data_IF_543639846469
#
_entry.id   IF_543639846469
#
_cell.length_a   1.000
_cell.length_b   1.000
_cell.length_c   1.000
_cell.angle_alpha   90.00
_cell.angle_beta   90.00
_cell.angle_gamma   90.00
#
_symmetry.space_group_name_H-M   'P 1'
#
loop_
_entity.id
_entity.type
_entity.pdbx_description
1 polymer ?
#
# COMPACT_ATOMS: atom_id res chain seq x y z
N UNK A 1 -34.49 -7.66 32.78
CA UNK A 1 -36.05 -6.59 32.02
C UNK A 1 -35.56 -5.93 31.16
N UNK A 2 -36.71 -5.91 29.91
CA UNK A 2 -36.34 -5.58 28.39
C UNK A 2 -36.53 -4.33 28.73
N UNK A 3 -36.19 -3.33 27.50
CA UNK A 3 -36.29 -2.21 27.17
C UNK A 3 -37.43 -2.04 26.63
N UNK A 4 -38.07 -0.49 27.00
CA UNK A 4 -39.59 -0.67 27.02
C UNK A 4 -39.85 0.88 25.70
N UNK A 5 -40.88 0.73 24.95
CA UNK A 5 -41.21 2.21 23.83
C UNK A 5 -42.48 2.55 24.44
N UNK A 6 -42.62 3.78 24.47
CA UNK A 6 -43.76 4.59 24.84
C UNK A 6 -44.60 4.14 23.86
N UNK A 7 -45.63 4.83 24.27
CA UNK A 7 -46.88 4.96 23.44
C UNK A 7 -47.78 6.40 24.00
N UNK A 8 -49.47 6.47 23.63
CA UNK A 8 -49.37 7.53 23.55
C UNK A 8 -49.78 7.99 25.03
N UNK A 9 -49.76 7.56 25.97
CA UNK A 9 -50.07 7.69 27.29
C UNK A 9 -48.98 8.32 27.89
N UNK A 10 -47.74 8.45 27.15
CA UNK A 10 -46.68 9.36 27.95
C UNK A 10 -46.41 10.65 27.53
N UNK A 11 -45.45 11.27 27.75
CA UNK A 11 -45.66 12.76 27.98
C UNK A 11 -45.33 13.12 26.38
N UNK A 12 -44.01 12.65 26.24
CA UNK A 12 -43.32 12.76 24.55
C UNK A 12 -44.12 12.03 23.68
N UNK A 13 -44.95 11.46 24.18
CA UNK A 13 -45.89 10.79 22.83
C UNK A 13 -45.25 8.97 22.63
N UNK A 14 -45.96 8.25 22.00
CA UNK A 14 -45.22 6.84 21.05
C UNK A 14 -43.92 6.78 20.22
N UNK A 15 -43.14 6.15 20.65
CA UNK A 15 -42.39 5.31 19.65
C UNK A 15 -41.37 5.63 19.89
N UNK A 16 -40.67 6.18 21.60
CA UNK A 16 -39.30 6.45 22.11
C UNK A 16 -38.93 5.36 22.69
N UNK A 17 -37.30 4.73 22.46
CA UNK A 17 -37.48 3.53 23.67
C UNK A 17 -36.42 3.72 24.63
N UNK A 18 -36.76 3.53 25.74
CA UNK A 18 -35.98 3.75 26.58
C UNK A 18 -35.27 2.32 27.41
N UNK A 19 -34.22 2.67 28.01
CA UNK A 19 -33.16 1.06 28.22
C UNK A 19 -34.04 0.48 29.25
N UNK A 20 -33.94 -0.78 30.01
CA UNK A 20 -33.97 -1.12 31.26
C UNK A 20 -33.62 -0.70 32.57
N UNK A 21 -34.72 -0.11 33.64
CA UNK A 21 -34.64 0.31 34.49
C UNK A 21 -33.80 2.29 34.57
N UNK A 22 -34.96 2.35 33.56
CA UNK A 22 -35.79 3.95 33.40
C UNK A 22 -36.81 4.45 34.37
N UNK A 23 -36.51 4.94 35.09
CA UNK A 23 -37.47 5.30 36.16
C UNK A 23 -38.83 6.03 35.21
N UNK A 24 -39.91 5.75 35.59
CA UNK A 24 -41.41 6.70 35.13
C UNK A 24 -42.20 6.99 36.21
N UNK A 25 -42.86 8.06 35.98
CA UNK A 25 -44.08 8.67 37.07
C UNK A 25 -44.72 8.98 36.40
N UNK A 26 -46.23 9.10 37.09
CA UNK A 26 -47.32 9.71 36.26
C UNK A 26 -47.15 10.97 37.12
N UNK A 27 -47.90 12.21 35.99
CA UNK A 27 -47.91 13.42 36.01
C UNK A 27 -49.38 14.09 36.49
N UNK A 28 -49.45 14.80 37.43
CA UNK A 28 -50.37 15.88 37.31
C UNK A 28 -51.57 15.57 36.25
N UNK A 29 -50.77 16.21 34.84
CA UNK A 29 -51.73 16.62 33.72
C UNK A 29 -52.29 14.91 32.96
N UNK A 30 -51.73 14.05 34.15
CA UNK A 30 -52.79 12.67 32.90
C UNK A 30 -51.50 11.59 32.46
N UNK A 31 -50.37 11.96 32.11
CA UNK A 31 -49.64 11.49 31.25
C UNK A 31 -48.52 10.38 32.22
N UNK A 32 -47.91 9.51 31.49
CA UNK A 32 -46.02 9.04 32.04
C UNK A 32 -45.58 9.38 31.49
N UNK A 33 -43.82 10.12 32.44
CA UNK A 33 -43.03 10.62 32.21
C UNK A 33 -41.72 9.82 32.71
N UNK A 34 -40.93 9.87 32.14
CA UNK A 34 -39.88 8.94 31.97
C UNK A 34 -38.24 10.00 32.63
N UNK A 35 -38.40 9.82 33.50
CA UNK A 35 -37.00 10.30 34.30
C UNK A 35 -35.62 10.28 34.22
N UNK A 36 -35.38 11.01 32.96
CA UNK A 36 -34.19 10.86 31.96
C UNK A 36 -33.71 11.80 32.18
N UNK A 37 -32.04 11.97 31.72
CA UNK A 37 -31.27 13.15 31.75
C UNK A 37 -31.74 13.33 30.09
N UNK A 38 -31.48 14.78 30.00
CA UNK A 38 -31.56 14.90 28.46
C UNK A 38 -31.25 14.24 27.85
N UNK A 39 -32.34 13.60 26.81
CA UNK A 39 -32.17 12.80 26.42
C UNK A 39 -31.39 13.72 24.31
N UNK A 40 -30.37 13.30 23.55
CA UNK A 40 -30.46 13.61 22.22
C UNK A 40 -31.63 13.37 21.29
N UNK A 41 -32.39 14.44 21.18
CA UNK A 41 -33.76 14.61 20.36
C UNK A 41 -33.50 14.48 19.12
N UNK A 42 -32.43 13.87 18.28
CA UNK A 42 -32.07 13.32 17.18
C UNK A 42 -30.55 13.45 16.84
N UNK A 43 -29.59 12.89 16.11
CA UNK A 43 -28.71 12.81 15.11
C UNK A 43 -29.03 12.65 13.58
N UNK A 44 -28.08 14.20 13.28
CA UNK A 44 -28.14 14.19 12.00
C UNK A 44 -26.69 14.24 11.50
N UNK A 45 -26.34 13.72 10.06
CA UNK A 45 -25.24 13.92 9.80
C UNK A 45 -25.18 15.33 8.83
N UNK A 46 -24.27 16.10 8.25
CA UNK A 46 -24.05 17.28 6.97
C UNK A 46 -25.47 16.97 5.81
N UNK A 47 -24.85 15.41 5.44
CA UNK A 47 -24.99 15.17 3.95
C UNK A 47 -27.22 14.63 4.05
N UNK A 48 -27.59 15.43 5.31
CA UNK A 48 -28.96 14.41 5.31
C UNK A 48 -30.31 15.69 5.82
N UNK A 49 -30.96 15.86 5.33
CA UNK A 49 -32.25 16.46 5.54
C UNK A 49 -33.40 15.88 6.88
N UNK A 50 -32.85 14.94 7.11
CA UNK A 50 -33.59 14.68 8.51
C UNK A 50 -33.06 14.20 9.35
N UNK A 51 -33.82 14.36 11.11
CA UNK A 51 -32.83 13.83 12.15
C UNK A 51 -33.23 12.48 12.21
N UNK A 52 -32.24 10.91 12.31
CA UNK A 52 -32.72 9.83 12.74
C UNK A 52 -32.41 10.35 14.48
N UNK A 53 -33.52 9.12 15.08
CA UNK A 53 -33.65 8.66 16.30
C UNK A 53 -33.62 7.24 16.74
N UNK A 54 -33.55 7.07 18.32
CA UNK A 54 -33.00 5.46 19.00
C UNK A 54 -31.87 5.17 18.65
N UNK A 55 -31.18 3.96 18.85
CA UNK A 55 -29.99 3.39 18.37
C UNK A 55 -29.62 4.21 16.80
N UNK A 56 -28.36 4.88 16.81
CA UNK A 56 -28.24 5.38 15.25
C UNK A 56 -26.87 4.36 14.71
N UNK A 57 -26.55 4.02 13.59
CA UNK A 57 -25.77 4.26 12.85
C UNK A 57 -25.35 5.02 12.23
N UNK A 58 -24.32 5.68 11.90
CA UNK A 58 -23.32 6.62 11.36
C UNK A 58 -23.16 6.23 10.14
N UNK A 59 -23.12 6.21 8.84
CA UNK A 59 -21.56 6.32 7.87
C UNK A 59 -21.22 6.94 7.28
N UNK A 60 -20.04 7.16 6.52
CA UNK A 60 -19.52 8.32 5.51
C UNK A 60 -20.55 9.04 4.72
N UNK A 61 -21.28 8.02 4.06
CA UNK A 61 -22.43 8.97 3.58
C UNK A 61 -23.35 9.88 4.16
N UNK A 62 -23.78 9.62 5.42
CA UNK A 62 -24.86 10.29 6.19
C UNK A 62 -23.44 11.38 6.75
N UNK A 63 -22.36 11.51 6.72
CA UNK A 63 -21.85 12.63 7.43
C UNK A 63 -20.94 13.73 6.07
N UNK A 64 -21.32 13.47 4.81
CA UNK A 64 -21.08 13.95 3.63
C UNK A 64 -19.57 13.71 2.95
N UNK A 65 -19.37 12.46 3.73
CA UNK A 65 -17.57 11.74 3.15
C UNK A 65 -17.75 10.67 1.74
N UNK A 66 -19.34 10.68 1.25
CA UNK A 66 -19.67 9.27 0.28
C UNK A 66 -18.38 8.94 -0.61
N UNK A 67 -17.77 10.61 -1.20
CA UNK A 67 -16.49 10.72 -2.33
C UNK A 67 -15.81 10.66 -1.93
N UNK A 68 -15.38 10.38 -0.49
CA UNK A 68 -14.34 10.71 0.19
C UNK A 68 -13.50 9.20 -0.24
N UNK A 69 -12.48 8.86 -0.89
CA UNK A 69 -11.43 7.86 -1.11
C UNK A 69 -11.16 7.59 0.31
N UNK A 70 -11.00 6.00 0.83
CA UNK A 70 -10.40 5.58 2.43
C UNK A 70 -8.61 5.85 1.78
N UNK A 71 -7.97 6.08 2.73
CA UNK A 71 -7.02 6.91 3.00
C UNK A 71 -6.10 6.62 1.79
N UNK A 72 -6.05 7.70 0.68
CA UNK A 72 -5.44 8.19 -0.39
C UNK A 72 -3.71 8.05 -0.12
N UNK A 73 -3.40 7.30 -0.76
CA UNK A 73 -1.61 7.56 -0.41
C UNK A 73 -1.39 8.86 -0.57
N UNK A 74 -0.81 9.37 0.31
CA UNK A 74 -0.42 10.98 0.21
C UNK A 74 -0.09 11.50 -0.94
N UNK A 75 -0.46 12.76 -1.30
CA UNK A 75 -0.23 13.59 -1.86
C UNK A 75 1.33 13.75 -1.69
N UNK A 76 1.86 14.08 -1.28
CA UNK A 76 3.59 13.30 -0.55
C UNK A 76 4.06 12.03 -1.19
N UNK A 77 3.24 10.90 -1.12
CA UNK A 77 3.98 9.74 -1.27
C UNK A 77 4.12 10.06 -2.94
N UNK A 78 2.64 10.33 -3.55
CA UNK A 78 2.99 10.35 -5.08
C UNK A 78 3.53 11.59 -5.75
N UNK A 79 3.45 12.76 -5.12
CA UNK A 79 4.59 13.39 -5.80
C UNK A 79 6.16 13.02 -5.26
N UNK A 80 6.47 12.83 -4.53
CA UNK A 80 8.09 11.88 -4.34
C UNK A 80 8.12 10.39 -5.54
N UNK A 81 7.11 9.45 -6.25
CA UNK A 81 7.22 8.73 -6.44
C UNK A 81 7.51 9.62 -7.79
N UNK A 82 6.92 10.57 -8.25
CA UNK A 82 6.23 11.44 -9.43
C UNK A 82 8.15 11.86 -9.73
N UNK A 83 8.31 12.33 -8.88
CA UNK A 83 9.21 13.13 -8.60
C UNK A 83 11.26 12.23 -8.94
N UNK A 84 11.05 11.29 -8.51
CA UNK A 84 11.97 10.12 -9.00
C UNK A 84 11.48 9.20 -10.44
N UNK A 85 10.79 9.47 -11.03
CA UNK A 85 10.42 8.53 -12.33
C UNK A 85 10.67 9.96 -12.72
N UNK A 86 11.06 11.28 -13.35
CA UNK A 86 11.63 12.39 -13.84
C UNK A 86 13.14 12.32 -13.59
N UNK A 87 13.62 12.11 -12.45
CA UNK A 87 15.01 11.90 -12.68
C UNK A 87 16.07 11.02 -12.27
N UNK A 88 15.24 9.74 -12.03
CA UNK A 88 15.96 8.52 -12.25
C UNK A 88 15.80 7.96 -13.29
N UNK A 89 15.90 8.32 -14.60
CA UNK A 89 16.06 7.50 -15.91
C UNK A 89 17.39 7.11 -16.34
N UNK A 90 17.14 5.57 -16.25
CA UNK A 90 17.91 4.91 -16.47
C UNK A 90 18.75 5.33 -18.59
N UNK A 91 20.21 5.92 -18.22
CA UNK A 91 20.60 6.08 -19.77
C UNK A 91 21.74 5.05 -20.05
N UNK A 92 22.64 4.07 -18.91
CA UNK A 92 23.27 2.96 -19.12
C UNK A 92 22.93 1.69 -18.15
N UNK A 93 23.05 1.13 -19.30
CA UNK A 93 22.72 -0.21 -18.44
C UNK A 93 24.03 -1.12 -19.39
N UNK A 94 24.85 -1.75 -18.45
CA UNK A 94 26.09 -2.63 -18.77
C UNK A 94 26.23 -4.00 -18.57
N UNK A 95 26.11 -4.69 -19.01
CA UNK A 95 27.20 -6.00 -18.20
C UNK A 95 28.47 -5.67 -18.27
N UNK A 96 29.33 -6.23 -16.99
CA UNK A 96 30.46 -6.04 -16.37
C UNK A 96 31.10 -7.30 -16.25
N UNK A 97 30.60 -7.79 -15.35
CA UNK A 97 31.08 -9.90 -15.66
C UNK A 97 31.60 -10.28 -17.26
N UNK A 98 32.69 -10.97 -17.15
CA UNK A 98 32.38 -11.68 -18.59
C UNK A 98 32.00 -12.94 -18.65
N UNK A 99 30.77 -13.33 -19.59
CA UNK A 99 29.94 -14.21 -19.46
C UNK A 99 31.09 -15.54 -20.47
N UNK A 100 30.77 -16.98 -20.18
CA UNK A 100 29.40 -17.22 -19.32
C UNK A 100 30.34 -17.57 -17.73
N UNK A 101 29.42 -17.29 -16.94
CA UNK A 101 29.61 -16.59 -15.01
C UNK A 101 29.87 -18.76 -15.47
N UNK A 102 30.59 -19.24 -14.41
CA UNK A 102 30.43 -20.81 -13.75
C UNK A 102 30.33 -21.14 -12.67
N UNK A 103 29.63 -21.93 -12.20
CA UNK A 103 29.17 -22.53 -10.76
C UNK A 103 29.29 -23.93 -11.17
N UNK A 104 28.51 -24.22 -9.27
CA UNK A 104 27.93 -25.83 -9.32
C UNK A 104 26.63 -25.88 -9.42
N UNK A 105 25.72 -26.84 -9.23
CA UNK A 105 24.64 -27.17 -8.87
C UNK A 105 24.30 -26.81 -7.77
N UNK A 106 23.49 -26.61 -7.28
CA UNK A 106 23.48 -25.84 -5.48
C UNK A 106 24.22 -24.78 -5.17
N UNK A 107 24.88 -23.77 -6.12
CA UNK A 107 25.92 -22.91 -5.30
C UNK A 107 24.99 -21.44 -6.11
N UNK A 108 25.42 -20.67 -5.18
CA UNK A 108 25.17 -18.89 -5.42
C UNK A 108 26.11 -18.48 -6.51
N UNK A 109 26.01 -17.77 -7.22
CA UNK A 109 27.25 -17.19 -8.25
C UNK A 109 26.60 -15.61 -8.37
N UNK A 110 27.63 -15.16 -8.55
CA UNK A 110 27.24 -13.59 -8.49
C UNK A 110 27.70 -13.05 -10.30
N UNK A 111 27.06 -12.12 -10.64
CA UNK A 111 27.67 -11.33 -11.90
C UNK A 111 27.21 -10.00 -11.87
N UNK A 112 28.02 -9.07 -12.31
CA UNK A 112 27.84 -7.52 -12.05
C UNK A 112 27.55 -6.59 -13.55
N UNK A 113 26.66 -5.72 -13.06
CA UNK A 113 26.52 -4.84 -13.96
C UNK A 113 26.75 -3.20 -14.02
N UNK A 114 26.73 -2.47 -14.62
CA UNK A 114 26.56 -0.99 -14.33
C UNK A 114 25.43 -0.61 -14.29
N UNK A 115 24.90 0.24 -13.66
CA UNK A 115 23.67 1.20 -14.29
C UNK A 115 24.39 2.50 -14.05
N UNK A 116 23.94 3.35 -14.79
CA UNK A 116 23.85 5.28 -14.97
C UNK A 116 22.63 5.69 -15.28
N UNK A 117 22.31 6.85 -14.56
CA UNK A 117 20.73 7.48 -14.82
C UNK A 117 21.28 9.00 -15.12
N UNK A 118 20.29 9.43 -15.44
CA UNK A 118 20.68 11.04 -16.14
C UNK A 118 21.16 11.80 -15.21
N UNK A 119 22.21 13.13 -14.88
CA UNK A 119 22.61 13.79 -14.31
C UNK A 119 22.24 15.37 -14.36
N UNK A 120 20.69 15.13 -14.36
CA UNK A 120 20.25 16.44 -14.45
C UNK A 120 20.07 17.53 -13.60
N UNK A 121 20.57 17.10 -11.89
CA UNK A 121 20.60 17.33 -11.15
C UNK A 121 21.55 16.49 -9.94
N UNK A 122 21.42 16.59 -8.85
CA UNK A 122 22.13 16.29 -7.72
C UNK A 122 21.50 14.75 -7.74
N UNK A 123 21.47 14.10 -8.05
CA UNK A 123 21.19 12.79 -7.66
C UNK A 123 21.40 11.50 -5.87
N UNK A 124 20.64 10.93 -5.46
CA UNK A 124 21.43 10.54 -3.78
C UNK A 124 21.30 9.12 -4.20
N UNK A 125 22.46 8.56 -3.22
CA UNK A 125 22.26 6.76 -3.50
C UNK A 125 20.65 6.34 -3.52
N UNK A 126 19.77 6.58 -2.45
CA UNK A 126 18.95 6.27 -2.21
C UNK A 126 17.30 6.28 -3.97
N UNK A 127 18.31 6.82 -4.64
CA UNK A 127 17.12 6.95 -6.15
C UNK A 127 18.16 5.99 -7.08
N UNK A 128 19.43 5.60 -7.00
CA UNK A 128 20.05 4.53 -7.65
C UNK A 128 19.70 2.93 -7.25
N UNK A 129 19.44 2.87 -5.90
CA UNK A 129 18.60 1.99 -5.22
C UNK A 129 17.35 1.56 -5.78
N UNK A 130 16.64 2.64 -5.51
CA UNK A 130 15.58 2.65 -5.73
C UNK A 130 15.32 1.85 -7.24
N UNK A 131 16.35 2.90 -8.37
CA UNK A 131 16.07 2.67 -9.81
C UNK A 131 16.28 1.08 -10.32
N UNK A 132 17.26 0.45 -8.98
CA UNK A 132 17.87 -0.85 -9.17
C UNK A 132 16.78 -1.82 -8.78
N UNK A 133 16.22 -1.57 -7.72
CA UNK A 133 14.84 -2.32 -7.21
C UNK A 133 13.82 -2.78 -8.15
N UNK A 134 13.65 -1.73 -9.27
CA UNK A 134 12.38 -1.21 -10.26
C UNK A 134 12.66 -2.67 -11.13
N UNK A 135 14.42 -3.04 -11.62
CA UNK A 135 14.67 -3.94 -12.40
C UNK A 135 14.05 -5.44 -12.44
N UNK A 136 13.52 -5.69 -13.77
CA UNK A 136 12.69 -7.00 -13.88
C UNK A 136 14.23 -7.67 -14.05
N UNK A 137 14.53 -8.58 -13.38
CA UNK A 137 15.34 -10.08 -13.80
C UNK A 137 14.69 -11.34 -13.75
N UNK A 138 14.92 -11.60 -15.09
CA UNK A 138 14.70 -12.83 -15.78
C UNK A 138 15.23 -13.97 -15.84
N UNK A 139 15.17 -15.32 -15.69
CA UNK A 139 15.99 -16.25 -16.16
C UNK A 139 15.62 -17.23 -17.40
N UNK A 140 15.88 -17.77 -18.47
CA UNK A 140 15.63 -18.18 -19.51
C UNK A 140 15.55 -19.54 -18.97
N UNK A 141 15.90 -20.36 -17.96
CA UNK A 141 15.07 -21.54 -17.54
C UNK A 141 15.08 -21.62 -15.89
N UNK A 142 14.10 -21.63 -15.06
CA UNK A 142 13.72 -21.56 -13.83
C UNK A 142 14.37 -23.00 -12.95
N UNK A 143 14.32 -23.63 -14.05
CA UNK A 143 14.33 -25.54 -13.37
C UNK A 143 16.07 -25.47 -13.29
N UNK A 144 16.94 -24.91 -14.04
CA UNK A 144 18.53 -24.73 -14.02
C UNK A 144 18.57 -23.55 -12.96
N UNK A 145 18.31 -22.39 -12.83
CA UNK A 145 18.99 -21.67 -12.00
C UNK A 145 17.86 -20.70 -11.97
N UNK A 146 17.94 -19.60 -10.96
CA UNK A 146 16.66 -18.43 -10.70
C UNK A 146 17.68 -17.13 -9.81
N UNK A 147 17.02 -16.18 -10.48
CA UNK A 147 18.01 -14.76 -9.33
C UNK A 147 17.09 -14.60 -7.99
N UNK A 148 18.19 -14.73 -7.53
CA UNK A 148 17.53 -14.76 -5.66
C UNK A 148 17.77 -13.49 -5.06
N UNK A 149 18.72 -12.42 -5.60
CA UNK A 149 18.63 -11.47 -5.10
C UNK A 149 20.01 -10.22 -6.11
N UNK A 150 19.75 -8.99 -5.97
CA UNK A 150 20.27 -7.96 -6.25
C UNK A 150 21.11 -7.19 -5.41
N UNK A 151 21.93 -6.03 -5.48
CA UNK A 151 22.49 -5.10 -4.45
C UNK A 151 23.16 -4.18 -5.30
N UNK A 152 23.12 -3.02 -5.07
CA UNK A 152 24.19 -1.51 -5.88
C UNK A 152 25.01 -1.36 -4.86
N UNK A 153 26.03 -1.06 -5.33
CA UNK A 153 27.35 -0.24 -4.88
C UNK A 153 27.32 0.81 -5.93
N UNK A 154 26.99 2.26 -5.17
CA UNK A 154 27.15 3.54 -5.86
C UNK A 154 28.56 3.73 -5.88
N UNK A 155 28.90 4.67 -7.07
CA UNK A 155 30.45 4.97 -7.43
C UNK A 155 30.26 6.67 -7.06
N UNK A 156 29.68 7.05 -7.54
CA UNK A 156 28.89 8.51 -7.38
C UNK A 156 27.79 8.51 -7.18
N UNK A 157 27.11 9.59 -7.20
CA UNK A 157 25.24 9.97 -7.45
C UNK A 157 24.74 9.62 -8.46
N UNK A 158 25.75 9.22 -9.70
CA UNK A 158 24.88 8.87 -10.78
C UNK A 158 25.09 7.51 -11.17
N UNK A 159 26.22 7.13 -10.97
CA UNK A 159 26.39 5.47 -11.58
C UNK A 159 26.92 4.83 -9.97
N UNK A 160 26.28 3.34 -10.31
CA UNK A 160 26.53 2.21 -9.57
C UNK A 160 26.65 1.15 -10.22
N UNK A 161 27.27 -0.16 -9.45
CA UNK A 161 27.89 -1.55 -9.92
C UNK A 161 26.25 -2.27 -8.87
N UNK A 162 25.70 -3.03 -10.17
CA UNK A 162 24.78 -4.08 -9.52
C UNK A 162 25.19 -5.07 -9.47
N UNK A 163 25.53 -6.03 -8.63
CA UNK A 163 25.30 -7.22 -8.06
C UNK A 163 24.48 -8.38 -7.88
N UNK A 164 24.50 -9.07 -8.78
CA UNK A 164 22.86 -9.86 -8.68
C UNK A 164 23.50 -11.43 -8.72
N UNK A 165 22.71 -11.95 -7.72
CA UNK A 165 22.81 -13.42 -7.30
C UNK A 165 21.87 -14.52 -7.56
N UNK A 166 22.31 -15.43 -8.48
CA UNK A 166 21.87 -16.64 -9.17
C UNK A 166 22.36 -17.88 -8.60
N UNK A 167 20.78 -18.33 -7.54
CA UNK A 167 21.09 -19.87 -7.41
C UNK A 167 21.27 -20.83 -8.40
N UNK A 168 22.56 -21.88 -8.80
CA UNK A 168 22.08 -22.84 -9.45
C UNK A 168 21.17 -24.13 -9.02
N UNK A 169 19.84 -24.24 -9.57
CA UNK A 169 19.64 -25.67 -9.17
C UNK A 169 19.96 -26.77 -9.45
N UNK A 170 20.24 -26.95 -10.78
CA UNK A 170 20.62 -28.29 -11.67
C UNK A 170 21.92 -27.74 -12.53
N UNK A 171 22.39 -28.81 -12.86
CA UNK A 171 23.24 -28.27 -14.03
C UNK A 171 22.62 -28.16 -15.50
N UNK A 172 23.72 -26.84 -15.64
CA UNK A 172 22.83 -26.42 -17.36
C UNK A 172 23.23 -25.15 -17.94
N UNK A 173 22.70 -24.81 -18.49
CA UNK A 173 22.96 -23.02 -19.35
C UNK A 173 21.95 -22.35 -19.10
N UNK A 174 22.11 -20.81 -18.04
CA UNK A 174 20.75 -19.95 -18.20
C UNK A 174 21.74 -19.16 -19.05
N UNK A 175 20.39 -17.91 -19.97
CA UNK A 175 20.79 -16.64 -19.83
C UNK A 175 20.29 -15.77 -18.30
N UNK A 176 20.77 -15.13 -18.17
CA UNK A 176 19.89 -13.90 -17.17
C UNK A 176 19.79 -12.89 -17.47
N UNK A 177 18.24 -12.30 -17.99
CA UNK A 177 18.16 -10.72 -18.57
C UNK A 177 17.41 -9.54 -17.51
N UNK A 178 18.19 -8.37 -17.05
CA UNK A 178 17.66 -7.69 -16.19
C UNK A 178 17.36 -6.36 -17.33
N UNK A 179 16.22 -6.39 -17.03
CA UNK A 179 15.57 -5.05 -18.00
C UNK A 179 14.86 -4.19 -16.70
N UNK A 180 15.32 -2.83 -17.15
CA UNK A 180 14.92 -1.54 -16.47
C UNK A 180 14.02 -0.93 -16.84
N UNK A 181 13.08 0.10 -16.22
CA UNK A 181 11.75 0.75 -16.52
C UNK A 181 11.42 0.75 -17.72
N UNK A 182 12.54 1.57 -18.44
CA UNK A 182 12.71 2.35 -19.66
C UNK A 182 13.06 1.07 -20.90
N UNK A 183 13.14 -0.05 -20.50
CA UNK A 183 13.12 -1.31 -21.42
C UNK A 183 14.72 -1.21 -21.77
N UNK A 184 16.29 -0.54 -21.12
CA UNK A 184 17.18 -1.11 -21.30
C UNK A 184 17.35 -2.29 -20.72
N UNK A 185 18.74 -3.43 -21.47
CA UNK A 185 19.11 -4.47 -21.00
C UNK A 185 19.96 -4.96 -21.25
N UNK A 186 20.24 -5.64 -19.86
CA UNK A 186 21.66 -6.53 -19.99
C UNK A 186 21.32 -8.12 -19.63
N UNK A 187 22.79 -8.69 -20.46
CA UNK A 187 21.96 -10.35 -20.35
C UNK A 187 23.19 -11.02 -20.07
N UNK A 188 23.86 -11.68 -19.02
CA UNK A 188 24.71 -12.66 -18.40
C UNK A 188 24.12 -13.93 -18.30
N UNK A 189 25.12 -14.68 -19.55
CA UNK A 189 24.91 -16.17 -19.42
C UNK A 189 25.63 -16.86 -18.00
N UNK A 190 25.07 -17.69 -17.29
CA UNK A 190 25.52 -18.63 -16.71
C UNK A 190 25.81 -20.13 -17.01
N UNK A 191 26.49 -20.88 -16.51
CA UNK A 191 26.48 -22.42 -16.63
C UNK A 191 27.24 -23.00 -15.43
N UNK A 192 25.80 -23.53 -15.02
CA UNK A 192 26.21 -24.72 -13.49
C UNK A 192 26.41 -25.74 -13.78
N UNK A 193 27.41 -26.27 -13.54
CA UNK A 193 28.00 -27.56 -13.83
C UNK A 193 27.62 -28.84 -12.66
#
# INVERSE_FOLDING_TARGET
MDDFTTDNTFKEGAGYTYPAGTNVYYTADGYWDCLSGTLVAGVKGSAESIYRRGFVDITKEDIGLGDVPGRLESLEERVSRLELKIYAVPVEFRLLSKPPINGQAGQTITFICSLSIDSSGLVSKEILEKATDDITWTSSNTTIASVTGHYIRTRDNITGSIYVNILGHKSGNVTVTGTTSNGMSVNCTAVFS
#
